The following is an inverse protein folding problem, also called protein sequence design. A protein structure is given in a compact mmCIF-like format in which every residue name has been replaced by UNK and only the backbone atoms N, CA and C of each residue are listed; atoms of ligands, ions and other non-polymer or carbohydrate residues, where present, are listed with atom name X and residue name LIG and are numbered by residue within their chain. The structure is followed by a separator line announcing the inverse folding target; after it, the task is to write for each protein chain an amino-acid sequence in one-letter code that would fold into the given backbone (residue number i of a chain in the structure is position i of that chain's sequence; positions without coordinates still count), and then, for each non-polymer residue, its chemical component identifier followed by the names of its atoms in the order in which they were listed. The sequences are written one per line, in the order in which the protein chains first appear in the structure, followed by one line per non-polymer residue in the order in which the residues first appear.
data_IF_942299853232
#
_entry.id   IF_942299853232
#
_cell.length_a   1.000
_cell.length_b   1.000
_cell.length_c   1.000
_cell.angle_alpha   90.00
_cell.angle_beta   90.00
_cell.angle_gamma   90.00
#
_symmetry.space_group_name_H-M   'P 1'
#
loop_
_entity.id
_entity.type
_entity.pdbx_description
1 polymer ?
#
# COMPACT_ATOMS: atom_id res chain seq x y z
N UNK A 1 4.06 1.67 3.95
CA UNK A 1 4.47 0.29 3.52
C UNK A 1 3.51 -0.99 3.23
N UNK A 2 2.67 -1.17 4.05
CA UNK A 2 1.71 -2.68 4.15
C UNK A 2 0.78 -1.81 2.53
N UNK A 3 -0.15 -1.09 2.21
CA UNK A 3 -0.54 -0.71 1.41
C UNK A 3 0.25 -0.67 -0.27
N UNK A 4 1.55 0.00 0.00
CA UNK A 4 2.33 -0.90 -1.57
C UNK A 4 2.84 -2.00 -1.54
N UNK A 5 2.74 -2.31 -0.41
CA UNK A 5 3.22 -3.89 -0.91
C UNK A 5 1.93 -4.41 -1.04
N UNK A 6 0.59 -4.25 -0.92
CA UNK A 6 -0.62 -4.93 -1.24
C UNK A 6 -0.92 -4.80 -2.76
N UNK A 7 -0.70 -3.60 -3.05
CA UNK A 7 -0.60 -2.76 -4.52
C UNK A 7 0.36 -3.30 -5.37
N UNK A 8 1.54 -3.86 -4.77
CA UNK A 8 2.65 -4.10 -5.53
C UNK A 8 2.69 -5.80 -6.23
N UNK A 9 1.27 -6.38 -5.64
CA UNK A 9 0.86 -7.68 -6.13
C UNK A 9 -0.02 -7.87 -6.82
N UNK A 10 -1.42 -6.65 -6.60
CA UNK A 10 -2.10 -6.80 -7.57
C UNK A 10 -3.41 -5.29 -7.36
N UNK A 11 -3.27 -4.93 -8.75
CA UNK A 11 -4.65 -3.79 -8.63
C UNK A 11 -5.88 -3.45 -7.27
N UNK A 12 -6.22 -3.15 -6.54
CA UNK A 12 -7.41 -2.63 -5.30
C UNK A 12 -7.76 -1.44 -5.16
N UNK A 13 -9.22 -1.63 -4.98
CA UNK A 13 -10.04 -0.90 -4.61
C UNK A 13 -9.82 -0.40 -2.55
N UNK A 14 -10.34 0.84 -2.33
CA UNK A 14 -10.27 1.29 -1.09
C UNK A 14 -10.93 -0.05 0.14
N UNK A 15 -11.91 -0.64 -0.46
CA UNK A 15 -12.70 -1.57 0.46
C UNK A 15 -11.96 -2.63 0.45
N UNK A 16 -11.29 -3.37 -0.63
CA UNK A 16 -10.43 -4.56 -0.44
C UNK A 16 -9.18 -4.39 0.28
N UNK A 17 -8.41 -3.02 -0.02
CA UNK A 17 -7.14 -2.63 0.55
C UNK A 17 -7.75 -3.02 2.34
N UNK A 18 -9.11 -2.02 2.90
CA UNK A 18 -9.33 -2.27 4.03
C UNK A 18 -9.66 -3.44 4.18
N UNK A 19 -9.86 -4.38 3.83
CA UNK A 19 -10.41 -5.93 4.38
C UNK A 19 -9.17 -6.66 4.36
N UNK A 20 -8.02 -6.53 3.14
CA UNK A 20 -6.83 -7.21 3.18
C UNK A 20 -5.86 -6.84 4.47
N UNK A 21 -5.98 -5.66 5.15
CA UNK A 21 -4.85 -4.76 5.99
C UNK A 21 -5.38 -5.63 7.42
N UNK A 22 -6.94 -5.81 7.58
CA UNK A 22 -7.79 -6.70 9.02
C UNK A 22 -7.17 -7.73 8.85
N UNK A 23 -7.48 -8.54 7.58
CA UNK A 23 -7.07 -10.12 6.88
C UNK A 23 -5.79 -10.31 7.49
N UNK A 24 -4.52 -9.67 7.13
CA UNK A 24 -3.35 -10.04 6.31
C UNK A 24 -2.51 -9.83 7.79
N UNK A 25 -2.94 -8.79 8.38
CA UNK A 25 -2.09 -7.67 9.34
C UNK A 25 -2.47 -7.18 10.58
N UNK A 26 -4.20 -7.82 10.86
CA UNK A 26 -4.63 -7.50 11.83
C UNK A 26 -4.74 -5.96 12.18
N UNK A 27 -4.84 -5.09 11.30
CA UNK A 27 -5.59 -3.91 11.04
C UNK A 27 -6.63 -3.32 10.94
N UNK A 28 -7.34 -2.77 12.10
CA UNK A 28 -8.65 -2.45 12.04
C UNK A 28 -8.58 -0.85 11.49
N UNK A 29 -8.97 -0.54 10.97
CA UNK A 29 -9.03 1.31 10.33
C UNK A 29 -10.15 1.53 9.86
N UNK A 30 -10.47 2.81 9.86
CA UNK A 30 -11.90 3.21 9.11
C UNK A 30 -11.29 3.84 7.39
N UNK A 31 -12.50 3.13 6.67
CA UNK A 31 -12.81 3.44 5.43
C UNK A 31 -12.07 4.26 5.02
N UNK A 32 -12.15 5.96 5.41
CA UNK A 32 -11.59 7.01 5.42
C UNK A 32 -10.03 7.17 5.79
N UNK A 33 -9.94 6.89 6.63
CA UNK A 33 -8.13 6.13 6.67
C UNK A 33 -7.44 6.18 5.55
N UNK A 34 -7.71 4.74 4.94
CA UNK A 34 -7.82 4.26 3.88
C UNK A 34 -7.66 5.18 2.31
N UNK A 35 -8.75 5.82 1.87
CA UNK A 35 -8.69 6.83 1.40
C UNK A 35 -7.90 8.16 1.30
N UNK A 36 -7.54 8.81 2.55
CA UNK A 36 -7.00 9.50 2.86
C UNK A 36 -4.82 8.91 2.89
N UNK A 37 -5.11 7.72 2.80
CA UNK A 37 -3.64 7.31 2.78
C UNK A 37 -3.20 6.95 0.91
N UNK A 38 -4.27 6.64 0.39
CA UNK A 38 -4.49 6.42 -1.17
C UNK A 38 -3.87 7.50 -1.69
N UNK A 39 -4.98 9.13 -1.33
CA UNK A 39 -4.76 10.28 -1.73
C UNK A 39 -3.32 10.80 -1.88
N UNK A 40 -2.60 10.60 -0.73
CA UNK A 40 -1.57 11.21 -0.26
C UNK A 40 -0.62 10.23 -0.68
N UNK A 41 -0.48 9.27 -1.39
CA UNK A 41 -0.01 8.29 -2.36
C UNK A 41 -0.17 8.75 -3.15
N UNK A 42 -0.89 8.74 -4.29
CA UNK A 42 -1.16 9.56 -5.28
C UNK A 42 -0.31 10.78 -5.51
N UNK A 43 -0.84 11.85 -4.50
CA UNK A 43 -0.08 12.88 -4.63
C UNK A 43 1.94 12.90 -4.85
N UNK A 44 2.01 11.76 -4.04
CA UNK A 44 3.67 11.47 -4.02
C UNK A 44 3.85 10.81 -5.27
N UNK A 45 3.63 10.28 -6.06
CA UNK A 45 3.39 9.39 -7.16
C UNK A 45 3.84 8.09 -6.84
N UNK A 46 3.59 7.90 -5.45
CA UNK A 46 4.12 6.29 -5.16
C UNK A 46 2.96 5.49 -6.05
N UNK A 47 1.38 5.92 -5.98
CA UNK A 47 0.51 4.62 -6.50
C UNK A 47 -0.18 6.00 -8.00
N UNK A 48 -1.11 4.78 -8.59
CA UNK A 48 -1.76 5.39 -9.58
C UNK A 48 -2.88 4.51 -9.65
N UNK A 49 -3.82 5.72 -10.26
CA UNK A 49 -5.06 5.02 -10.15
C UNK A 49 -5.04 4.17 -11.68
N UNK A 50 -6.10 3.12 -11.50
CA UNK A 50 -6.05 2.26 -12.70
C UNK A 50 -7.29 2.08 -13.12
N UNK A 51 -8.24 1.92 -14.65
CA UNK A 51 -8.90 0.80 -14.83
C UNK A 51 -8.98 -0.35 -14.58
N UNK A 52 -10.15 -0.88 -14.17
CA UNK A 52 -10.27 -2.47 -14.47
C UNK A 52 -11.93 -3.00 -15.45
N UNK A 53 -11.34 -3.58 -16.35
CA UNK A 53 -11.84 -4.48 -17.24
C UNK A 53 -13.30 -4.77 -16.39
N UNK A 54 -14.59 -4.17 -16.95
CA UNK A 54 -15.83 -5.08 -15.94
C UNK A 54 -16.53 -4.67 -14.87
N UNK A 55 -15.58 -3.59 -13.96
CA UNK A 55 -16.08 -2.74 -13.19
C UNK A 55 -15.08 -1.43 -12.97
N UNK A 56 -15.86 -0.71 -13.12
CA UNK A 56 -16.37 1.26 -14.10
C UNK A 56 -16.35 1.84 -13.03
N UNK A 57 -17.28 1.13 -11.82
CA UNK A 57 -17.84 2.10 -10.55
C UNK A 57 -16.83 2.42 -9.68
N UNK A 58 -16.19 1.61 -9.49
CA UNK A 58 -14.63 1.83 -8.49
C UNK A 58 -13.45 1.80 -8.97
N UNK A 59 -13.01 2.96 -7.93
CA UNK A 59 -11.63 3.55 -8.33
C UNK A 59 -10.43 2.05 -7.94
N UNK A 60 -9.57 1.69 -8.72
CA UNK A 60 -8.79 1.04 -8.30
C UNK A 60 -6.94 1.73 -8.52
N UNK A 61 -6.50 1.23 -7.63
CA UNK A 61 -4.64 1.64 -7.73
C UNK A 61 -4.09 0.41 -7.61
N UNK A 62 -2.31 0.79 -8.41
CA UNK A 62 -1.96 -0.21 -8.29
C UNK A 62 -0.47 0.78 -7.75
N UNK A 63 0.71 -0.26 -7.41
CA UNK A 63 2.01 0.70 -7.28
C UNK A 63 2.42 1.09 -8.24
N UNK A 64 3.05 2.49 -8.59
CA UNK A 64 4.01 2.80 -9.76
C UNK A 64 5.53 2.58 -9.58
N UNK A 65 6.17 2.78 -10.58
CA UNK A 65 7.52 2.58 -10.14
C UNK A 65 8.47 2.99 -9.29
N UNK A 66 8.37 4.50 -8.80
CA UNK A 66 8.78 5.23 -7.59
C UNK A 66 8.24 4.43 -6.54
N UNK A 67 6.89 3.80 -6.20
CA UNK A 67 6.29 3.35 -5.41
C UNK A 67 7.16 2.20 -5.12
N UNK A 68 7.05 1.49 -6.13
CA UNK A 68 8.04 0.13 -5.89
C UNK A 68 9.95 0.14 -5.68
N UNK A 69 10.42 1.13 -5.73
CA UNK A 69 11.65 1.46 -5.34
C UNK A 69 11.64 2.22 -3.78
N UNK A 70 10.48 3.06 -3.75
CA UNK A 70 10.45 3.70 -2.13
C UNK A 70 10.02 2.22 -1.15
N UNK A 71 9.27 1.26 -1.60
CA UNK A 71 8.92 0.26 -0.98
C UNK A 71 10.43 -0.52 -0.61
N UNK A 72 11.08 -0.55 -1.72
CA UNK A 72 12.39 -1.34 -1.25
C UNK A 72 13.81 -1.03 -0.86
N UNK A 73 13.62 0.63 -0.59
CA UNK A 73 14.20 1.18 0.29
C UNK A 73 13.48 1.05 1.67
N UNK A 74 12.58 1.57 1.94
CA UNK A 74 11.48 1.16 3.43
C UNK A 74 11.81 -0.37 3.72
N UNK A 75 12.08 -1.06 2.96
CA UNK A 75 12.13 -2.91 3.64
C UNK A 75 13.74 -2.89 3.93
N UNK A 76 14.87 -2.19 3.08
CA UNK A 76 16.09 -2.17 3.18
C UNK A 76 16.37 -1.38 5.21
N UNK A 77 15.49 0.13 5.19
CA UNK A 77 15.77 0.64 6.54
C UNK A 77 14.98 -0.20 7.87
N UNK A 78 14.10 -0.89 7.27
CA UNK A 78 13.59 -1.90 8.60
C UNK A 78 14.56 -2.68 8.86
N UNK A 79 15.00 -3.62 7.79
CA UNK A 79 16.09 -4.60 7.74
C UNK A 79 17.28 -4.12 8.72
N UNK A 80 17.72 -3.07 8.40
CA UNK A 80 19.07 -2.24 9.41
C UNK A 80 18.57 -2.09 10.65
N UNK A 81 17.01 -1.36 10.92
CA UNK A 81 16.72 -0.68 11.95
C UNK A 81 16.64 -2.10 12.98
N UNK A 82 16.16 -3.27 12.02
CA UNK A 82 15.93 -4.74 13.31
C UNK A 82 17.59 -5.13 13.92
N UNK A 83 18.45 -5.36 12.69
CA UNK A 83 19.49 -5.45 13.11
C UNK A 83 20.37 -4.66 13.82
N UNK A 84 20.22 -3.02 14.33
CA UNK A 84 20.98 -2.53 15.37
C UNK A 84 19.76 -2.34 16.79
N UNK A 85 19.06 -2.80 16.71
CA UNK A 85 17.60 -3.18 17.73
C UNK A 85 18.10 -4.98 18.40
N UNK A 86 18.14 -5.38 17.12
CA UNK A 86 18.23 -7.30 18.23
C UNK A 86 19.39 -6.85 19.01
N UNK A 87 18.95 -7.87 20.07
CA UNK A 87 20.25 -8.25 21.35
C UNK A 87 21.41 -9.24 20.46
N UNK A 88 22.30 -9.53 20.74
CA UNK A 88 23.36 -9.93 20.94
C UNK A 88 23.18 -11.49 20.55
#
# INVERSE_FOLDING_TARGET
MYILKMLSEKPMYAYEIKRALKERFGFTVATITVYMVLYKMTREGLVEKVPVEGDSRRQYYKSTKRGLDTLREGLKFLEKTLKTLSLP
#
